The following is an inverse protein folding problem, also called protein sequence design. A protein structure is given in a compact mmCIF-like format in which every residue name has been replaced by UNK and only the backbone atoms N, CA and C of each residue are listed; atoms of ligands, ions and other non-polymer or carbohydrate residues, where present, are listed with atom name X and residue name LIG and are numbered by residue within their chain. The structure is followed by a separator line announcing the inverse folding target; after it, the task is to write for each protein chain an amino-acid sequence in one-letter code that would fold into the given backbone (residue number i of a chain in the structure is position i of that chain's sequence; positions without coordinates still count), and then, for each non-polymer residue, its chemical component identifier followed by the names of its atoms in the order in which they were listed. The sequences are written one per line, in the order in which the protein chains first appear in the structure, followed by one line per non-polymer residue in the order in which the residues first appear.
data_IF_216826033222
#
_entry.id   IF_216826033222
#
_cell.length_a   1.000
_cell.length_b   1.000
_cell.length_c   1.000
_cell.angle_alpha   90.00
_cell.angle_beta   90.00
_cell.angle_gamma   90.00
#
_symmetry.space_group_name_H-M   'P 1'
#
loop_
_entity.id
_entity.type
_entity.pdbx_description
1 polymer ?
#
# COMPACT_ATOMS: atom_id res chain seq x y z
N UNK A 1 8.44 30.64 -4.72
CA UNK A 1 9.71 29.96 -5.88
C UNK A 1 9.30 30.05 -7.42
N UNK A 2 9.90 30.45 -8.03
CA UNK A 2 9.17 30.17 -9.83
C UNK A 2 8.88 28.72 -9.86
N UNK A 3 8.15 28.45 -11.04
CA UNK A 3 8.12 26.94 -11.28
C UNK A 3 9.30 26.39 -11.72
N UNK A 4 10.39 27.39 -12.50
CA UNK A 4 11.09 26.20 -13.15
C UNK A 4 12.41 26.59 -12.23
N UNK A 5 12.40 26.87 -10.89
CA UNK A 5 13.26 26.98 -9.95
C UNK A 5 12.80 25.78 -9.11
N UNK A 6 11.16 25.49 -9.07
CA UNK A 6 10.83 24.25 -8.42
C UNK A 6 11.47 22.83 -9.36
N UNK A 7 11.35 23.05 -10.46
CA UNK A 7 11.57 21.94 -11.00
C UNK A 7 13.09 21.76 -11.16
N UNK A 8 13.83 22.63 -11.34
CA UNK A 8 15.41 22.27 -10.95
C UNK A 8 16.09 21.58 -9.65
N UNK A 9 15.38 22.37 -8.23
CA UNK A 9 15.53 21.93 -7.17
C UNK A 9 15.07 20.28 -7.21
N UNK A 10 13.92 20.10 -7.62
CA UNK A 10 13.57 18.31 -7.66
C UNK A 10 14.55 17.63 -8.20
N UNK A 11 14.75 18.38 -9.59
CA UNK A 11 15.63 17.25 -10.33
C UNK A 11 17.44 16.89 -9.91
N UNK A 12 17.53 18.12 -9.15
CA UNK A 12 19.17 18.17 -8.62
C UNK A 12 19.27 17.21 -7.62
N UNK A 13 18.18 17.24 -6.30
CA UNK A 13 17.69 17.24 -5.26
C UNK A 13 17.72 15.15 -5.41
N UNK A 14 16.92 14.92 -6.47
CA UNK A 14 16.40 13.10 -6.94
C UNK A 14 17.52 12.97 -7.23
N UNK A 15 18.75 13.74 -8.22
CA UNK A 15 20.43 13.07 -9.20
C UNK A 15 20.98 12.83 -7.86
N UNK A 16 20.96 13.88 -6.67
CA UNK A 16 22.26 13.71 -5.75
C UNK A 16 21.74 12.82 -4.48
N UNK A 17 20.82 12.37 -4.01
CA UNK A 17 20.21 11.53 -3.40
C UNK A 17 20.30 9.87 -4.57
N UNK A 18 20.20 9.44 -5.10
CA UNK A 18 20.38 8.73 -6.13
C UNK A 18 21.66 8.25 -6.34
N UNK A 19 22.61 9.33 -6.09
CA UNK A 19 24.21 9.02 -5.98
C UNK A 19 24.49 8.42 -4.63
N UNK A 20 24.00 9.16 -3.73
CA UNK A 20 24.17 9.04 -2.40
C UNK A 20 23.54 7.30 -1.53
N UNK A 21 22.74 6.92 -2.30
CA UNK A 21 22.11 5.92 -1.26
C UNK A 21 22.52 5.15 -2.88
N UNK A 22 23.04 5.03 -3.76
CA UNK A 22 23.29 4.26 -4.66
C UNK A 22 22.38 3.19 -5.33
N UNK A 23 20.97 4.31 -5.51
CA UNK A 23 19.91 3.59 -6.22
C UNK A 23 20.12 3.49 -7.51
N UNK A 24 20.03 2.31 -8.30
CA UNK A 24 20.31 2.12 -10.13
C UNK A 24 19.25 3.62 -10.66
N UNK A 25 18.00 3.52 -10.63
CA UNK A 25 17.46 4.81 -11.05
C UNK A 25 16.36 4.79 -9.83
N UNK A 26 15.57 6.25 -9.83
CA UNK A 26 15.15 6.80 -9.01
C UNK A 26 13.80 8.11 -9.64
N UNK A 27 12.61 7.67 -9.49
CA UNK A 27 11.82 9.31 -9.98
C UNK A 27 10.89 10.32 -8.40
N UNK A 28 11.07 11.21 -8.59
CA UNK A 28 10.41 12.03 -7.77
C UNK A 28 9.02 12.91 -8.38
N UNK A 29 7.79 12.80 -7.30
CA UNK A 29 6.90 14.24 -7.72
C UNK A 29 6.78 15.02 -6.63
N UNK A 30 6.07 15.73 -6.55
CA UNK A 30 5.72 17.07 -5.67
C UNK A 30 4.56 17.95 -6.41
N UNK A 31 3.69 18.13 -5.79
CA UNK A 31 2.38 18.79 -6.28
C UNK A 31 2.25 20.12 -4.76
N UNK A 32 2.37 21.78 -6.05
CA UNK A 32 2.65 22.74 -5.56
C UNK A 32 2.02 23.19 -6.26
N UNK A 33 0.90 24.00 -5.57
CA UNK A 33 0.05 25.21 -5.93
C UNK A 33 -1.07 24.72 -7.20
N UNK A 34 -1.52 23.68 -7.02
CA UNK A 34 -2.38 22.54 -8.12
C UNK A 34 -1.47 22.46 -9.36
N UNK A 35 -0.14 22.63 -9.11
CA UNK A 35 1.06 21.88 -10.20
C UNK A 35 1.62 20.91 -9.46
N UNK A 36 1.77 19.54 -10.39
CA UNK A 36 2.51 18.74 -10.29
C UNK A 36 3.53 19.00 -11.17
N UNK A 37 4.97 18.86 -10.21
CA UNK A 37 6.31 18.88 -10.24
C UNK A 37 6.91 17.17 -10.52
N UNK A 38 7.84 16.82 -11.62
CA UNK A 38 8.21 15.36 -11.78
C UNK A 38 9.54 15.11 -12.16
N UNK A 39 10.66 14.50 -11.17
CA UNK A 39 11.86 14.42 -11.72
C UNK A 39 11.52 12.81 -12.27
N UNK A 40 12.92 12.10 -12.91
CA UNK A 40 13.88 11.34 -13.15
C UNK A 40 14.85 10.69 -13.03
N UNK A 41 15.39 10.14 -12.76
CA UNK A 41 17.26 9.77 -12.97
C UNK A 41 17.59 8.24 -13.09
N UNK A 42 18.58 7.51 -14.07
CA UNK A 42 18.87 6.46 -14.00
C UNK A 42 18.59 5.72 -14.79
N UNK A 43 18.66 4.51 -14.24
CA UNK A 43 17.88 3.43 -14.94
C UNK A 43 16.82 2.90 -14.42
N UNK A 44 15.37 2.06 -15.20
CA UNK A 44 14.74 1.00 -14.97
C UNK A 44 15.11 -0.67 -14.49
N UNK A 45 16.33 -0.67 -15.07
CA UNK A 45 17.37 -2.22 -15.29
C UNK A 45 18.80 -2.04 -15.58
N UNK A 46 20.18 -2.19 -14.15
CA UNK A 46 21.39 -2.18 -14.65
C UNK A 46 21.46 -2.88 -16.00
N UNK A 47 20.81 -4.04 -16.23
CA UNK A 47 21.08 -5.17 -17.36
C UNK A 47 20.62 -4.53 -18.65
N UNK A 48 19.27 -3.62 -18.49
CA UNK A 48 19.11 -3.50 -19.77
C UNK A 48 19.69 -1.44 -20.33
N UNK A 49 19.42 -1.16 -19.28
CA UNK A 49 20.13 0.52 -19.20
C UNK A 49 18.99 1.60 -19.49
N UNK A 50 17.46 1.10 -19.92
CA UNK A 50 16.93 1.74 -20.34
C UNK A 50 16.82 3.05 -19.07
N UNK A 51 16.42 3.93 -19.82
CA UNK A 51 16.33 5.24 -18.64
C UNK A 51 14.71 5.52 -18.02
N UNK A 52 14.65 5.85 -16.54
CA UNK A 52 14.02 5.58 -16.15
C UNK A 52 13.13 7.17 -16.47
N UNK A 53 11.87 7.89 -16.47
CA UNK A 53 11.39 8.59 -16.86
C UNK A 53 10.16 8.84 -15.89
N UNK A 54 8.91 10.18 -16.07
CA UNK A 54 8.07 10.45 -15.36
C UNK A 54 7.32 9.25 -15.59
N UNK A 55 6.74 9.01 -16.45
CA UNK A 55 5.51 7.71 -16.76
C UNK A 55 6.18 6.33 -16.79
N UNK A 56 7.56 6.23 -15.88
CA UNK A 56 7.73 4.97 -15.80
C UNK A 56 7.07 4.44 -14.38
N UNK A 57 7.07 2.87 -14.19
CA UNK A 57 6.07 2.43 -12.93
C UNK A 57 7.36 1.97 -12.74
N UNK A 58 6.73 1.81 -11.01
CA UNK A 58 7.21 1.09 -10.32
C UNK A 58 6.31 0.44 -9.12
N UNK A 59 6.97 -0.61 -8.56
CA UNK A 59 6.68 -1.87 -7.45
C UNK A 59 6.38 -0.49 -6.13
N UNK A 60 5.09 -0.35 -5.81
CA UNK A 60 4.69 0.43 -4.65
C UNK A 60 4.54 -0.24 -3.66
N UNK A 61 4.96 -1.54 -3.58
CA UNK A 61 4.93 -2.49 -2.27
C UNK A 61 3.93 -1.89 -1.36
N UNK A 62 4.07 -1.58 -0.26
CA UNK A 62 3.04 -1.63 0.93
C UNK A 62 2.61 -0.26 0.97
N UNK A 63 2.63 0.82 -0.10
CA UNK A 63 1.92 2.16 -0.45
C UNK A 63 0.38 1.28 -0.15
N UNK A 64 0.19 0.23 -1.07
CA UNK A 64 -0.77 -0.82 -1.69
C UNK A 64 -1.87 -0.79 0.06
N UNK A 65 -1.22 -0.97 0.95
CA UNK A 65 -2.09 -1.03 2.07
C UNK A 65 -3.30 0.29 2.22
N UNK A 66 -2.37 1.34 1.81
CA UNK A 66 -3.82 2.54 1.99
C UNK A 66 -5.24 2.24 0.93
N UNK A 67 -4.26 1.41 -0.20
CA UNK A 67 -5.52 1.23 -1.34
C UNK A 67 -6.04 0.61 -0.58
N UNK A 68 -6.15 -0.94 -0.50
CA UNK A 68 -6.77 -1.65 0.32
C UNK A 68 -7.70 -1.03 1.59
N UNK A 69 -6.86 -0.38 2.72
CA UNK A 69 -7.84 0.43 3.53
C UNK A 69 -8.80 1.31 3.05
N UNK A 70 -8.59 2.47 2.20
CA UNK A 70 -9.53 2.98 1.09
C UNK A 70 -10.86 2.07 0.83
N UNK A 71 -10.71 0.79 0.60
CA UNK A 71 -11.59 -0.26 -0.15
C UNK A 71 -12.59 -0.56 1.17
N UNK A 72 -11.58 -0.81 2.16
CA UNK A 72 -12.78 -1.35 3.35
C UNK A 72 -13.07 -0.10 3.50
N UNK A 73 -12.47 1.05 3.82
CA UNK A 73 -13.69 2.12 4.67
C UNK A 73 -14.88 2.61 3.00
N UNK A 74 -14.67 2.54 2.12
CA UNK A 74 -15.73 2.98 1.12
C UNK A 74 -16.77 1.67 1.33
N UNK A 75 -16.28 0.71 1.95
CA UNK A 75 -17.50 -0.36 2.74
C UNK A 75 -18.02 -0.18 3.73
N UNK A 76 -17.47 0.58 4.62
CA UNK A 76 -18.02 1.30 5.78
C UNK A 76 -18.63 2.01 5.60
N UNK A 77 -18.74 3.34 4.79
CA UNK A 77 -19.35 4.00 3.80
C UNK A 77 -20.96 3.74 3.46
N UNK A 78 -20.88 2.38 3.02
CA UNK A 78 -21.64 1.99 2.73
C UNK A 78 -23.09 1.19 3.35
N UNK A 79 -22.11 1.06 4.38
CA UNK A 79 -22.57 -0.02 5.67
C UNK A 79 -22.92 -1.17 5.62
N UNK A 80 -22.02 -2.07 4.36
CA UNK A 80 -21.40 -3.32 4.39
C UNK A 80 -20.84 -3.93 5.55
N UNK A 81 -20.17 -3.16 6.07
CA UNK A 81 -18.98 -3.62 6.92
C UNK A 81 -18.71 -2.23 8.15
N UNK A 82 -18.75 -2.94 9.29
CA UNK A 82 -19.16 -2.18 10.38
C UNK A 82 -17.24 -2.87 10.97
N UNK A 83 -16.04 -2.11 10.70
CA UNK A 83 -14.72 -2.18 11.47
C UNK A 83 -14.86 -2.89 12.83
N UNK A 84 -15.30 -2.67 13.67
CA UNK A 84 -15.43 -2.91 15.24
C UNK A 84 -16.04 -4.48 15.62
N UNK A 85 -16.80 -4.78 14.32
CA UNK A 85 -17.77 -6.30 14.24
C UNK A 85 -16.19 -7.36 13.86
N UNK A 86 -16.30 -8.60 14.66
CA UNK A 86 -15.49 -9.49 14.10
C UNK A 86 -15.36 -10.15 12.96
N UNK A 87 -13.92 -10.45 12.23
CA UNK A 87 -13.87 -10.80 10.95
C UNK A 87 -14.57 -11.81 10.46
N UNK A 88 -14.42 -12.79 11.76
CA UNK A 88 -15.27 -14.25 11.47
C UNK A 88 -16.96 -14.11 10.95
N UNK A 89 -17.21 -12.81 11.41
CA UNK A 89 -18.90 -12.78 11.16
C UNK A 89 -18.86 -12.26 9.47
N UNK A 90 -17.77 -12.45 9.09
CA UNK A 90 -17.88 -11.45 7.58
C UNK A 90 -17.48 -12.97 6.80
N UNK A 91 -16.24 -13.59 7.32
CA UNK A 91 -15.60 -14.43 6.99
C UNK A 91 -15.43 -15.37 7.89
N UNK A 92 -16.22 -16.64 7.59
CA UNK A 92 -16.68 -17.83 8.72
C UNK A 92 -15.34 -18.56 7.95
N UNK A 93 -14.26 -18.57 7.37
CA UNK A 93 -13.11 -19.39 7.00
C UNK A 93 -11.82 -18.50 7.66
N UNK A 94 -11.60 -17.69 8.75
CA UNK A 94 -11.17 -16.67 8.69
C UNK A 94 -10.33 -18.12 9.80
N UNK A 95 -9.36 -18.26 10.06
CA UNK A 95 -8.66 -18.97 11.63
C UNK A 95 -7.71 -18.64 11.57
N UNK A 96 -7.22 -18.09 12.94
CA UNK A 96 -5.85 -18.36 13.39
C UNK A 96 -5.36 -19.38 14.65
N UNK A 97 -4.11 -19.60 14.86
CA UNK A 97 -3.83 -20.67 15.79
C UNK A 97 -4.70 -20.64 16.88
N UNK A 98 -4.86 -19.10 17.74
CA UNK A 98 -5.48 -18.74 18.79
C UNK A 98 -7.03 -18.57 18.60
N UNK A 99 -7.80 -19.45 19.49
CA UNK A 99 -9.26 -19.82 19.02
C UNK A 99 -10.12 -18.32 19.60
N UNK A 100 -9.37 -17.46 20.46
CA UNK A 100 -10.09 -16.36 21.21
C UNK A 100 -9.61 -15.62 20.10
N UNK A 101 -8.60 -15.01 19.70
CA UNK A 101 -7.88 -14.02 18.30
C UNK A 101 -8.78 -13.95 17.50
N UNK A 102 -9.60 -15.71 17.59
CA UNK A 102 -9.96 -15.54 16.02
C UNK A 102 -11.26 -15.14 15.94
N UNK A 103 -12.01 -15.59 17.13
CA UNK A 103 -13.34 -14.49 17.49
C UNK A 103 -13.27 -13.54 17.79
N UNK A 104 -12.13 -12.45 18.05
CA UNK A 104 -12.32 -11.16 18.88
C UNK A 104 -11.56 -10.64 17.36
N UNK A 105 -10.99 -10.82 16.74
CA UNK A 105 -9.83 -10.01 15.42
C UNK A 105 -11.05 -9.16 14.82
N UNK A 106 -10.83 -7.61 14.68
CA UNK A 106 -11.31 -7.32 14.10
C UNK A 106 -11.04 -6.52 12.89
N UNK A 107 -11.64 -5.83 11.79
CA UNK A 107 -11.15 -4.94 10.74
C UNK A 107 -10.56 -4.06 11.12
N UNK A 108 -10.43 -2.89 12.19
CA UNK A 108 -10.29 -1.93 12.94
C UNK A 108 -8.70 -2.56 13.19
N UNK A 109 -8.48 -3.72 13.93
CA UNK A 109 -7.01 -4.17 14.04
C UNK A 109 -6.28 -4.57 13.40
N UNK A 110 -6.66 -5.37 12.02
CA UNK A 110 -6.00 -5.72 11.06
C UNK A 110 -5.70 -4.59 10.12
N UNK A 111 -6.33 -3.25 9.96
CA UNK A 111 -6.18 -1.92 8.88
C UNK A 111 -4.94 -1.30 9.77
N UNK A 112 -5.12 -1.16 11.43
CA UNK A 112 -4.11 -0.75 12.41
C UNK A 112 -2.98 -1.55 12.97
N UNK A 113 -3.08 -2.41 12.62
CA UNK A 113 -2.06 -3.28 12.40
C UNK A 113 -1.70 -4.10 14.06
N UNK A 114 -2.77 -3.89 15.03
CA UNK A 114 -3.14 -4.25 15.77
C UNK A 114 -3.85 -5.66 16.78
N UNK A 115 -3.90 -6.47 14.99
CA UNK A 115 -4.52 -7.86 15.52
C UNK A 115 -3.62 -8.71 16.48
N UNK A 116 -2.47 -8.44 16.26
CA UNK A 116 -1.15 -9.09 17.36
C UNK A 116 -1.20 -10.41 16.34
N UNK A 117 -1.44 -10.96 15.25
CA UNK A 117 -1.41 -12.17 14.24
C UNK A 117 0.01 -12.00 13.94
N UNK A 118 1.04 -13.24 14.12
CA UNK A 118 1.96 -13.25 13.02
C UNK A 118 1.42 -12.98 11.75
N UNK A 119 2.72 -11.77 11.24
CA UNK A 119 2.41 -11.04 10.09
C UNK A 119 2.92 -11.46 8.75
N UNK A 120 3.65 -12.37 8.70
CA UNK A 120 4.56 -12.84 7.81
C UNK A 120 4.89 -14.46 7.26
N UNK A 121 3.54 -14.51 6.39
CA UNK A 121 3.15 -15.55 5.70
C UNK A 121 3.21 -15.67 4.23
N UNK A 122 4.48 -15.91 4.10
CA UNK A 122 5.01 -16.00 2.32
C UNK A 122 4.36 -17.11 1.53
N UNK A 123 3.25 -17.57 1.53
CA UNK A 123 3.09 -18.21 0.53
C UNK A 123 2.34 -17.83 -0.37
N UNK A 124 2.58 -18.91 -1.80
CA UNK A 124 2.27 -18.69 -3.03
C UNK A 124 0.41 -19.59 -2.97
N UNK A 125 -0.82 -19.25 -2.85
CA UNK A 125 -1.85 -20.50 -3.04
C UNK A 125 -2.37 -20.10 -4.87
N UNK A 126 -1.69 -20.01 -5.77
CA UNK A 126 -2.32 -19.55 -6.87
C UNK A 126 -2.57 -17.92 -7.18
N UNK A 127 -2.97 -17.55 -8.61
CA UNK A 127 -3.16 -16.69 -9.26
C UNK A 127 -4.57 -16.45 -9.65
N UNK A 128 -5.33 -17.44 -9.71
CA UNK A 128 -6.97 -18.01 -10.05
C UNK A 128 -7.94 -16.63 -8.32
N UNK A 129 -9.34 -16.27 -9.00
CA UNK A 129 -9.85 -15.85 -8.13
C UNK A 129 -10.11 -16.84 -6.67
N UNK A 130 -10.13 -17.47 -6.31
CA UNK A 130 -10.04 -18.17 -5.02
C UNK A 130 -8.58 -18.21 -4.29
N UNK A 131 -7.44 -17.24 -4.83
CA UNK A 131 -6.58 -17.59 -3.92
C UNK A 131 -6.46 -16.34 -3.01
N UNK A 132 -7.03 -15.68 -2.80
CA UNK A 132 -7.11 -14.92 -1.44
C UNK A 132 -7.61 -15.95 -0.26
N UNK A 133 -8.96 -16.67 -0.71
CA UNK A 133 -9.61 -17.28 0.19
C UNK A 133 -8.53 -18.49 0.91
N UNK A 134 -8.22 -19.20 -0.52
CA UNK A 134 -7.01 -20.14 0.00
C UNK A 134 -6.02 -19.60 1.01
N UNK A 135 -5.50 -18.05 1.12
CA UNK A 135 -4.55 -17.72 1.94
C UNK A 135 -4.70 -17.29 3.42
N UNK A 136 -6.19 -16.95 3.05
CA UNK A 136 -6.61 -16.97 4.45
C UNK A 136 -7.06 -18.26 5.27
N UNK A 137 -7.51 -19.37 4.75
CA UNK A 137 -7.39 -20.85 5.14
C UNK A 137 -6.28 -21.13 5.70
N UNK A 138 -5.12 -20.34 4.62
CA UNK A 138 -3.69 -21.20 5.31
C UNK A 138 -3.46 -20.47 6.57
N UNK A 139 -3.85 -19.01 7.24
CA UNK A 139 -3.44 -18.62 8.72
C UNK A 139 -4.00 -19.33 9.56
N UNK A 140 -4.46 -20.67 9.27
CA UNK A 140 -5.07 -21.17 10.57
C UNK A 140 -3.69 -21.65 11.60
N UNK A 141 -2.72 -21.90 10.93
CA UNK A 141 -1.14 -22.03 11.40
C UNK A 141 -0.15 -21.20 12.34
N UNK A 142 -1.23 -19.84 12.03
CA UNK A 142 -0.16 -18.36 12.59
C UNK A 142 -0.18 -18.36 13.84
N UNK A 143 0.68 -17.87 14.66
CA UNK A 143 0.47 -17.49 15.98
C UNK A 143 -0.35 -16.46 16.26
N UNK A 144 -0.15 -15.89 17.61
CA UNK A 144 -0.87 -14.81 18.24
C UNK A 144 0.55 -14.24 18.90
N UNK A 145 0.85 -13.33 18.88
CA UNK A 145 2.29 -12.52 19.33
C UNK A 145 1.92 -11.78 20.60
N UNK A 146 0.53 -11.50 20.82
CA UNK A 146 -0.17 -10.54 21.62
C UNK A 146 -1.91 -10.52 21.48
N UNK A 147 -2.09 -10.10 22.68
CA UNK A 147 -3.35 -10.17 22.65
C UNK A 147 -4.31 -9.19 21.38
N UNK A 148 -5.08 -8.88 20.77
CA UNK A 148 -5.86 -8.40 19.98
C UNK A 148 -6.13 -7.03 20.44
N UNK A 149 -5.82 -5.18 19.43
CA UNK A 149 -5.70 -4.42 20.30
C UNK A 149 -4.87 -4.12 21.56
N UNK A 150 -3.86 -4.76 21.82
CA UNK A 150 -3.06 -4.45 22.52
C UNK A 150 -1.34 -3.75 22.16
N UNK A 151 -0.95 -4.30 21.08
CA UNK A 151 0.36 -3.26 20.38
C UNK A 151 0.20 -3.39 19.29
N UNK A 152 1.00 -2.46 18.16
CA UNK A 152 1.10 -2.55 16.81
C UNK A 152 2.55 -3.36 16.61
N UNK A 153 1.89 -4.04 15.72
CA UNK A 153 2.79 -5.46 15.32
C UNK A 153 2.38 -5.53 13.54
N UNK A 154 3.32 -5.39 12.63
CA UNK A 154 3.21 -5.16 11.23
C UNK A 154 2.97 -6.13 10.59
N UNK A 155 1.72 -6.70 9.79
CA UNK A 155 1.04 -7.58 10.10
C UNK A 155 0.20 -7.68 7.70
N UNK A 156 1.43 -8.48 7.46
CA UNK A 156 1.17 -8.86 6.01
C UNK A 156 -0.03 -9.37 5.83
N UNK A 157 -0.17 -10.54 6.04
CA UNK A 157 -1.54 -11.56 6.40
C UNK A 157 -3.03 -11.04 6.40
N UNK A 158 -2.67 -9.83 7.49
CA UNK A 158 -3.81 -9.05 8.14
C UNK A 158 -4.37 -8.69 6.74
N UNK A 159 -3.43 -7.78 5.75
CA UNK A 159 -3.70 -6.90 4.80
C UNK A 159 -4.41 -7.66 3.78
N UNK A 160 -3.93 -9.39 3.49
CA UNK A 160 -4.85 -10.28 2.74
C UNK A 160 -6.27 -10.00 3.43
N UNK A 161 -6.30 -10.94 4.66
CA UNK A 161 -7.61 -10.86 5.04
C UNK A 161 -8.48 -9.77 4.79
N UNK A 162 -8.10 -8.51 4.68
CA UNK A 162 -8.93 -7.25 4.41
C UNK A 162 -9.36 -7.47 2.43
N UNK A 163 -7.97 -8.04 1.73
CA UNK A 163 -8.61 -8.56 0.74
C UNK A 163 -9.76 -8.80 0.26
N UNK A 164 -9.46 -10.05 1.10
CA UNK A 164 -10.71 -11.03 0.98
C UNK A 164 -11.71 -10.81 1.54
N UNK A 165 -11.67 -9.93 2.43
CA UNK A 165 -12.86 -9.43 3.15
C UNK A 165 -14.12 -8.43 1.96
N UNK A 166 -13.08 -7.64 1.22
CA UNK A 166 -13.45 -6.93 -0.06
C UNK A 166 -14.02 -7.54 -1.07
N UNK A 167 -13.40 -9.04 -1.58
CA UNK A 167 -14.13 -9.93 -2.25
C UNK A 167 -15.24 -10.46 -1.91
N UNK A 168 -15.45 -10.80 -0.85
CA UNK A 168 -16.78 -11.21 -0.13
C UNK A 168 -17.89 -10.53 -0.37
N UNK A 169 -17.22 -9.12 0.28
CA UNK A 169 -18.59 -7.86 0.13
C UNK A 169 -18.84 -7.15 -1.12
N UNK A 170 -18.45 -7.36 -2.19
CA UNK A 170 -17.88 -7.02 -3.37
C UNK A 170 -18.60 -7.98 -4.47
N UNK A 171 -18.19 -9.01 -4.31
CA UNK A 171 -18.64 -10.25 -5.44
C UNK A 171 -17.17 -10.43 -6.60
N UNK A 172 -16.23 -9.05 -5.90
CA UNK A 172 -15.16 -9.09 -7.73
C UNK A 172 -13.89 -9.52 -6.63
N UNK A 173 -12.81 -9.67 -7.49
CA UNK A 173 -11.69 -10.18 -7.12
C UNK A 173 -10.90 -8.67 -5.73
N UNK A 174 -10.20 -8.65 -5.31
CA UNK A 174 -9.41 -7.65 -4.86
C UNK A 174 -8.93 -6.64 -5.98
N UNK A 175 -8.33 -7.41 -7.13
CA UNK A 175 -7.78 -6.23 -8.21
C UNK A 175 -8.82 -5.63 -9.52
N UNK A 176 -10.09 -6.70 -9.28
CA UNK A 176 -11.02 -5.83 -9.65
C UNK A 176 -11.64 -4.70 -9.15
N UNK A 177 -12.30 -5.08 -7.92
CA UNK A 177 -12.44 -3.43 -6.74
C UNK A 177 -11.26 -2.39 -6.79
N UNK A 178 -10.38 -2.65 -6.59
CA UNK A 178 -9.38 -2.06 -6.82
C UNK A 178 -9.39 -1.01 -7.97
N UNK A 179 -9.62 -1.64 -9.48
CA UNK A 179 -9.67 -0.74 -10.62
C UNK A 179 -11.04 -0.26 -10.67
N UNK A 180 -12.31 -0.78 -10.65
CA UNK A 180 -13.48 -0.37 -10.35
C UNK A 180 -13.66 1.21 -9.84
N UNK A 181 -13.06 0.93 -7.96
CA UNK A 181 -13.51 1.50 -7.40
C UNK A 181 -12.69 3.12 -7.06
N UNK A 182 -11.68 2.35 -7.59
CA UNK A 182 -10.66 3.59 -7.17
C UNK A 182 -10.01 3.96 -8.27
N UNK A 183 -8.87 3.17 -9.04
CA UNK A 183 -8.00 3.23 -10.39
C UNK A 183 -8.94 4.39 -11.76
N UNK A 184 -10.40 3.86 -11.83
CA UNK A 184 -10.69 4.30 -12.73
C UNK A 184 -11.80 5.33 -12.42
N UNK A 185 -12.59 5.86 -11.14
CA UNK A 185 -12.49 6.65 -10.68
C UNK A 185 -11.74 8.23 -10.24
N UNK A 186 -10.52 7.71 -10.07
CA UNK A 186 -9.13 8.54 -10.09
C UNK A 186 -8.72 9.12 -11.46
N UNK A 187 -9.07 8.19 -12.61
CA UNK A 187 -8.25 8.46 -13.49
C UNK A 187 -6.58 7.83 -13.52
N UNK A 188 -6.33 7.26 -12.44
CA UNK A 188 -5.05 6.17 -12.16
C UNK A 188 -4.39 5.32 -13.06
N UNK A 189 -4.34 5.73 -14.33
CA UNK A 189 -4.43 4.55 -15.81
C UNK A 189 -3.44 3.85 -15.70
N UNK A 190 -2.41 3.94 -15.01
CA UNK A 190 -0.59 3.83 -14.70
C UNK A 190 -0.65 2.76 -13.11
N UNK A 191 -1.75 3.21 -12.34
CA UNK A 191 -2.30 2.22 -11.37
C UNK A 191 -2.33 0.78 -11.90
N UNK A 192 -1.45 -0.67 -11.93
CA UNK A 192 -1.78 -1.45 -12.43
C UNK A 192 -1.18 -2.42 -11.45
N UNK A 193 -2.49 -3.78 -10.89
CA UNK A 193 -2.35 -4.58 -10.68
C UNK A 193 -2.05 -6.01 -11.06
N UNK A 194 -2.27 -5.92 -12.68
CA UNK A 194 -2.22 -7.13 -13.41
C UNK A 194 -0.79 -7.38 -13.74
N UNK A 195 -0.17 -8.77 -13.97
CA UNK A 195 1.11 -8.65 -14.93
C UNK A 195 1.31 -7.79 -16.67
N UNK A 196 -0.09 -9.13 -16.89
CA UNK A 196 -0.46 -8.75 -18.38
C UNK A 196 -0.33 -7.10 -19.13
N UNK A 197 -0.76 -6.21 -17.99
CA UNK A 197 -0.90 -5.02 -18.25
C UNK A 197 0.44 -4.22 -18.25
N UNK A 198 1.48 -4.89 -16.72
CA UNK A 198 2.39 -3.95 -16.57
C UNK A 198 3.54 -4.61 -16.81
N UNK A 199 3.42 -5.15 -17.84
CA UNK A 199 4.76 -5.40 -19.43
C UNK A 199 4.63 -5.01 -20.39
N UNK A 200 3.38 -4.35 -20.44
CA UNK A 200 3.69 -3.46 -21.65
C UNK A 200 3.67 -1.81 -21.07
N UNK A 201 4.05 -1.55 -20.05
CA UNK A 201 4.99 -0.20 -19.55
C UNK A 201 6.27 0.07 -19.60
N UNK A 202 6.90 0.25 -19.71
CA UNK A 202 7.88 1.20 -18.63
C UNK A 202 8.29 0.92 -16.89
N UNK A 203 8.54 -0.34 -16.73
CA UNK A 203 8.23 -0.97 -15.51
C UNK A 203 9.65 -0.95 -15.00
N UNK A 204 10.23 -0.69 -13.61
CA UNK A 204 11.50 -0.50 -12.99
C UNK A 204 11.50 -1.95 -12.22
N UNK A 205 12.39 -2.75 -12.65
CA UNK A 205 12.63 -3.99 -11.93
C UNK A 205 13.68 -3.94 -10.39
N UNK A 206 13.56 -4.93 -9.66
CA UNK A 206 14.06 -4.88 -8.39
C UNK A 206 15.21 -5.16 -8.42
N UNK A 207 16.09 -4.62 -7.66
CA UNK A 207 17.65 -4.75 -7.54
C UNK A 207 17.82 -4.82 -5.99
N UNK A 208 19.03 -5.49 -5.90
CA UNK A 208 19.91 -6.03 -5.10
C UNK A 208 21.44 -5.48 -5.29
N UNK A 209 21.66 -4.98 -3.90
CA UNK A 209 23.38 -5.05 -4.36
C UNK A 209 24.11 -6.74 -3.42
N UNK A 210 24.82 -6.79 -4.17
CA UNK A 210 25.78 -8.33 -3.40
C UNK A 210 26.76 -7.45 -2.02
N UNK A 211 26.62 -8.29 -1.22
CA UNK A 211 27.15 -7.97 0.02
C UNK A 211 28.77 -8.15 -0.22
N UNK A 212 29.10 -8.95 -0.40
CA UNK A 212 30.53 -9.26 -1.04
C UNK A 212 31.30 -8.75 -1.74
N UNK A 213 30.34 -8.52 -3.07
CA UNK A 213 31.24 -7.75 -4.44
C UNK A 213 30.78 -6.30 -4.28
N UNK A 214 29.51 -6.11 -3.58
CA UNK A 214 29.24 -4.54 -3.93
C UNK A 214 28.82 -4.38 -5.07
N UNK A 215 28.44 -5.17 -5.96
CA UNK A 215 27.89 -5.31 -6.86
C UNK A 215 25.98 -5.00 -7.09
N UNK A 216 25.47 -4.11 -7.54
CA UNK A 216 24.08 -4.16 -8.29
C UNK A 216 23.91 -5.07 -8.83
N UNK A 217 22.78 -5.92 -8.92
CA UNK A 217 22.25 -6.95 -9.89
C UNK A 217 20.41 -7.00 -9.98
N UNK A 218 19.96 -7.34 -11.21
CA UNK A 218 18.61 -7.40 -10.96
C UNK A 218 17.91 -8.38 -10.05
N UNK A 219 17.22 -8.49 -8.93
CA UNK A 219 16.42 -9.74 -8.03
C UNK A 219 16.25 -10.69 -9.30
N UNK A 220 16.56 -12.09 -8.95
CA UNK A 220 15.86 -13.55 -9.69
C UNK A 220 14.68 -13.23 -9.33
N UNK A 221 13.54 -12.56 -8.57
CA UNK A 221 12.15 -12.58 -8.39
C UNK A 221 11.67 -11.55 -8.34
N UNK A 222 11.10 -11.31 -9.10
CA UNK A 222 10.49 -9.94 -9.46
C UNK A 222 8.55 -9.29 -8.41
N UNK A 223 8.41 -10.67 -8.38
CA UNK A 223 7.03 -10.26 -7.95
C UNK A 223 6.93 -11.72 -6.88
N UNK A 224 6.22 -11.15 -5.42
CA UNK A 224 5.78 -11.98 -4.76
C UNK A 224 4.49 -12.21 -5.38
N UNK A 225 3.32 -13.50 -4.33
CA UNK A 225 2.33 -14.22 -4.81
C UNK A 225 1.37 -13.48 -4.83
N UNK A 226 0.26 -13.09 -5.52
CA UNK A 226 -0.77 -12.71 -6.14
C UNK A 226 -1.66 -12.86 -4.26
N UNK A 227 -1.66 -13.51 -3.82
CA UNK A 227 -2.53 -13.80 -2.82
C UNK A 227 -1.89 -12.55 -1.54
N UNK A 228 -0.68 -11.89 -1.42
CA UNK A 228 -0.02 -10.79 -1.01
C UNK A 228 -0.44 -9.55 -1.82
N UNK A 229 -1.39 -9.78 -2.48
CA UNK A 229 -1.49 -8.11 -3.61
C UNK A 229 -2.22 -7.22 -2.72
N UNK A 230 -3.29 -7.33 -1.85
CA UNK A 230 -3.50 -6.34 -1.10
C UNK A 230 -2.71 -5.90 -0.09
N UNK A 231 -1.59 -6.67 0.56
CA UNK A 231 0.05 -6.16 0.99
C UNK A 231 0.17 -5.50 0.16
N UNK A 232 0.91 -5.76 -0.89
CA UNK A 232 1.73 -5.28 -2.03
C UNK A 232 2.76 -5.54 -2.63
N UNK A 233 2.33 -7.10 -2.81
CA UNK A 233 3.15 -7.61 -3.50
C UNK A 233 3.14 -7.62 -5.51
N UNK A 234 2.34 -7.32 -5.76
CA UNK A 234 1.77 -6.90 -7.43
C UNK A 234 1.63 -5.99 -7.64
N UNK A 235 1.29 -4.81 -6.94
CA UNK A 235 0.78 -3.40 -7.55
C UNK A 235 2.03 -2.00 -8.10
N UNK A 236 1.85 -1.82 -9.21
CA UNK A 236 2.81 -1.12 -9.79
C UNK A 236 2.42 -0.05 -9.88
N UNK A 237 3.09 1.44 -10.08
CA UNK A 237 2.37 2.86 -10.22
C UNK A 237 3.62 3.45 -10.81
N UNK A 238 2.86 4.58 -11.51
CA UNK A 238 3.63 5.68 -12.05
C UNK A 238 3.27 6.87 -10.83
N UNK A 239 4.05 7.83 -11.08
CA UNK A 239 4.46 8.62 -9.71
C UNK A 239 2.77 9.51 -9.50
N UNK A 240 2.87 9.78 -10.91
CA UNK A 240 1.59 11.10 -10.99
C UNK A 240 0.29 10.67 -11.08
N UNK A 241 -0.13 9.11 -10.75
CA UNK A 241 -1.04 8.56 -10.09
C UNK A 241 -1.56 8.18 -9.06
N UNK A 242 0.22 8.27 -8.57
CA UNK A 242 -0.43 8.07 -7.04
C UNK A 242 -0.23 9.12 -6.28
N UNK A 243 -0.21 10.27 -6.55
CA UNK A 243 -0.41 11.34 -6.69
C UNK A 243 -1.72 12.12 -6.36
N UNK A 244 -2.66 11.38 -7.85
CA UNK A 244 -4.44 11.23 -7.80
C UNK A 244 -5.04 10.71 -6.45
N UNK A 245 -4.55 9.56 -5.95
CA UNK A 245 -4.89 8.89 -5.09
C UNK A 245 -4.26 9.76 -3.65
N UNK A 246 -2.76 10.19 -3.27
CA UNK A 246 -2.20 10.65 -2.13
C UNK A 246 -3.27 12.43 -2.33
N UNK A 247 -3.62 13.41 -3.43
CA UNK A 247 -4.14 14.29 -3.43
C UNK A 247 -6.35 13.89 -3.38
N UNK A 248 -6.71 12.91 -3.60
CA UNK A 248 -8.18 12.71 -3.15
C UNK A 248 -8.06 12.57 -1.41
N UNK A 249 -7.25 12.21 -0.84
CA UNK A 249 -6.87 12.03 0.63
C UNK A 249 -7.18 13.49 1.01
N UNK A 250 -5.74 14.14 0.72
CA UNK A 250 -6.12 15.90 0.84
C UNK A 250 -6.99 16.26 0.98
N UNK A 251 -8.21 16.40 -0.48
CA UNK A 251 -9.19 16.89 -0.67
C UNK A 251 -10.81 15.90 -0.39
N UNK A 252 -10.47 15.40 1.21
CA UNK A 252 -11.51 14.94 1.51
C UNK A 252 -12.24 13.90 1.00
N UNK A 253 -11.54 12.81 0.45
CA UNK A 253 -11.99 11.82 -0.70
C UNK A 253 -12.74 12.22 -1.60
N UNK A 254 -12.41 13.35 -2.78
CA UNK A 254 -13.04 13.43 -3.59
C UNK A 254 -11.98 13.61 -4.62
N UNK A 255 -12.38 12.86 -5.66
CA UNK A 255 -11.28 13.00 -6.84
C UNK A 255 -11.20 14.23 -7.59
N UNK A 256 -10.24 14.87 -8.69
CA UNK A 256 -10.28 15.90 -9.47
C UNK A 256 -11.79 15.97 -10.03
N UNK A 257 -12.63 15.54 -10.68
CA UNK A 257 -13.73 15.82 -10.99
C UNK A 257 -14.96 16.56 -9.71
N UNK A 258 -14.08 16.15 -8.66
CA UNK A 258 -15.37 16.39 -7.31
C UNK A 258 -16.30 15.27 -6.93
N UNK A 259 -16.17 13.88 -7.42
CA UNK A 259 -16.62 13.14 -7.06
C UNK A 259 -15.77 12.61 -5.51
N UNK A 260 -17.17 12.20 -4.53
CA UNK A 260 -16.84 11.64 -3.61
C UNK A 260 -16.70 10.39 -3.74
N UNK A 261 -15.25 9.54 -3.32
CA UNK A 261 -15.11 8.30 -3.60
C UNK A 261 -14.99 7.71 -2.27
N UNK A 262 -15.03 8.43 -1.30
CA UNK A 262 -14.06 8.57 0.67
C UNK A 262 -14.93 9.67 0.96
N UNK A 263 -16.33 9.31 2.13
CA UNK A 263 -16.50 10.28 3.10
C UNK A 263 -15.23 11.07 3.72
N UNK A 264 -15.64 12.28 4.25
CA UNK A 264 -14.87 13.06 4.62
C UNK A 264 -14.69 12.19 6.29
N UNK A 265 -15.76 11.92 7.02
CA UNK A 265 -15.65 10.87 7.82
C UNK A 265 -14.55 10.08 7.65
N UNK A 266 -14.82 9.01 6.96
CA UNK A 266 -13.98 7.72 6.51
C UNK A 266 -12.28 8.47 6.23
N UNK A 267 -12.07 9.63 5.54
CA UNK A 267 -10.92 9.98 5.54
C UNK A 267 -10.37 10.73 7.14
N UNK A 268 -11.01 11.15 7.72
CA UNK A 268 -10.44 11.83 9.06
C UNK A 268 -10.31 10.57 10.07
N UNK A 269 -11.19 9.34 9.96
CA UNK A 269 -11.07 8.53 10.67
C UNK A 269 -9.58 7.50 10.32
N UNK A 270 -9.41 7.41 8.89
CA UNK A 270 -8.22 6.95 8.46
C UNK A 270 -7.06 7.33 8.98
N UNK A 271 -6.91 8.92 9.23
CA UNK A 271 -5.98 9.28 9.92
C UNK A 271 -5.42 9.57 11.36
N UNK A 272 -6.60 9.24 12.08
CA UNK A 272 -6.48 9.29 13.41
C UNK A 272 -5.55 8.22 13.83
N UNK A 273 -5.11 8.68 15.10
CA UNK A 273 -4.12 7.51 16.14
C UNK A 273 -5.11 6.51 16.31
N UNK A 274 -4.99 4.77 16.19
CA UNK A 274 -5.43 3.90 16.51
C UNK A 274 -4.38 3.47 17.41
N UNK A 275 -3.13 3.44 17.24
CA UNK A 275 -1.97 2.57 18.03
C UNK A 275 -0.48 3.43 18.13
N UNK A 276 -0.11 3.59 18.80
CA UNK A 276 1.57 4.16 19.04
C UNK A 276 2.54 3.34 18.35
N UNK A 277 3.23 3.78 18.32
CA UNK A 277 4.85 2.76 17.94
C UNK A 277 5.70 3.28 19.06
N UNK A 278 6.52 2.32 19.43
CA UNK A 278 7.79 2.63 20.66
C UNK A 278 8.83 3.67 19.59
N UNK A 279 9.41 4.85 19.65
CA UNK A 279 9.11 5.66 18.71
C UNK A 279 10.88 6.77 19.47
N UNK A 280 11.81 6.09 18.89
CA UNK A 280 13.41 7.31 19.76
C UNK A 280 12.45 8.77 19.98
N UNK A 281 13.08 9.07 21.17
CA UNK A 281 12.56 10.38 21.98
C UNK A 281 11.74 12.01 21.24
N UNK A 282 12.13 11.98 20.10
CA UNK A 282 11.98 13.11 19.21
C UNK A 282 11.05 12.86 17.93
N UNK A 283 10.65 12.22 17.91
CA UNK A 283 9.37 11.74 16.44
C UNK A 283 8.29 10.87 17.18
N UNK A 284 6.93 10.91 17.38
CA UNK A 284 5.69 10.53 17.36
C UNK A 284 5.60 9.95 16.00
N UNK A 285 5.55 8.60 16.38
CA UNK A 285 5.24 7.69 15.36
C UNK A 285 3.77 6.92 15.53
N UNK A 286 2.82 6.73 14.68
CA UNK A 286 1.50 6.25 15.13
C UNK A 286 1.23 5.20 14.03
N UNK A 287 -0.04 4.49 13.91
CA UNK A 287 -0.93 3.52 12.90
C UNK A 287 -1.87 4.29 12.81
N UNK A 288 -2.82 4.78 11.71
CA UNK A 288 -4.13 4.93 11.73
C UNK A 288 -4.83 4.18 10.51
N UNK A 289 -5.76 4.15 10.28
CA UNK A 289 -6.60 2.88 10.06
C UNK A 289 -5.59 2.89 8.44
N UNK A 290 -4.50 2.21 8.22
CA UNK A 290 -3.77 2.05 6.66
C UNK A 290 -2.95 2.91 6.95
N UNK A 291 -2.78 3.83 7.47
CA UNK A 291 -1.61 4.75 7.18
C UNK A 291 -0.88 4.94 8.65
N UNK A 292 0.22 5.56 8.35
CA UNK A 292 1.54 5.70 8.78
C UNK A 292 1.23 7.32 9.53
N UNK A 293 1.23 7.69 10.75
CA UNK A 293 1.44 8.98 11.14
C UNK A 293 2.37 9.49 11.76
N UNK A 294 2.92 10.31 11.58
CA UNK A 294 4.72 11.04 12.06
C UNK A 294 4.17 12.59 12.82
N UNK A 295 5.12 12.44 13.77
CA UNK A 295 4.96 13.97 13.88
C UNK A 295 6.55 14.24 13.53
N UNK A 296 6.81 15.75 12.70
CA UNK A 296 7.97 16.59 12.66
C UNK A 296 7.31 17.63 13.06
N UNK A 297 8.63 18.11 14.40
CA UNK A 297 8.50 19.33 15.05
C UNK A 297 7.43 19.53 16.07
N UNK A 298 6.67 18.54 16.42
CA UNK A 298 5.36 18.62 17.22
C UNK A 298 4.36 18.31 16.49
N UNK A 299 4.26 18.92 15.40
CA UNK A 299 2.97 18.52 14.58
C UNK A 299 2.86 17.52 13.65
N UNK A 300 1.61 17.29 13.88
CA UNK A 300 1.20 15.84 13.04
C UNK A 300 1.33 16.14 11.51
N UNK A 301 2.22 15.40 10.69
CA UNK A 301 2.35 14.91 9.38
C UNK A 301 1.71 13.49 9.01
#
# INVERSE_FOLDING_TARGET
MTPARIQRRLSECLADNAVLTEVPGAAAAIWIDDRLYEAATGVLSVDTRVPVTADSVFQIGSITKMLTATLVMQLVDQGLIDIDRPVVSYLPEFRVADAEATAMVTPRQLLSHMSGVEGDLFLDTGDDDSALQRYVAAGQSLTQIHAPGRAVSYCNFGYSVLGRLIERMTGLSWAAALRERLVVPLGARRLLTRLDEVVKERVAVGHVVDPQTRKVGVVSKTYLPVSLAPAGSTVVAALADLMLFARMHLDGGRNASGQILLSPESVAAMQSIEGLLPSPQWALQARGLGWVLSSRSGQPV
#
